data_IF_205518904027
#
_entry.id   IF_205518904027
#
_cell.length_a   1.000
_cell.length_b   1.000
_cell.length_c   1.000
_cell.angle_alpha   90.00
_cell.angle_beta   90.00
_cell.angle_gamma   90.00
#
_symmetry.space_group_name_H-M   'P 1'
#
loop_
_entity.id
_entity.type
_entity.pdbx_description
1 polymer ?
#
# COMPACT_ATOMS: atom_id res chain seq x y z
N UNK A 1 -18.80 5.54 -5.59
CA UNK A 1 -17.71 4.54 -5.03
C UNK A 1 -17.24 5.40 -3.86
N UNK A 2 -17.35 4.90 -2.08
CA UNK A 2 -16.79 5.32 -1.29
C UNK A 2 -15.16 5.78 -1.47
N UNK A 3 -14.32 6.67 -0.38
CA UNK A 3 -12.88 6.52 -0.16
C UNK A 3 -12.31 5.12 0.23
N UNK A 4 -13.40 4.73 1.14
CA UNK A 4 -12.75 3.62 1.37
C UNK A 4 -12.87 1.71 0.50
N UNK A 5 -13.75 1.64 -0.66
CA UNK A 5 -14.15 0.88 -1.47
C UNK A 5 -12.97 1.39 -2.38
N UNK A 6 -12.03 2.21 -2.84
CA UNK A 6 -11.43 1.86 -3.36
C UNK A 6 -10.08 2.27 -2.87
N UNK A 7 -10.05 2.05 -1.62
CA UNK A 7 -8.98 1.88 -0.76
C UNK A 7 -8.64 0.30 -0.85
N UNK A 8 -9.97 -0.25 -0.32
CA UNK A 8 -10.11 -2.00 -0.36
C UNK A 8 -9.97 -2.42 -1.33
N UNK A 9 -10.31 -1.91 -2.47
CA UNK A 9 -10.33 -2.51 -3.78
C UNK A 9 -8.41 -2.87 -4.85
N UNK A 10 -7.85 -1.70 -3.79
CA UNK A 10 -6.33 -1.36 -3.59
C UNK A 10 -5.50 -2.64 -3.19
N UNK A 11 -6.05 -2.38 -1.94
CA UNK A 11 -5.93 -3.32 -1.12
C UNK A 11 -6.28 -4.97 -1.27
N UNK A 12 -7.31 -5.34 -1.80
CA UNK A 12 -8.05 -6.54 -2.40
C UNK A 12 -6.87 -6.88 -3.66
N UNK A 13 -7.01 -6.03 -4.59
CA UNK A 13 -5.95 -6.35 -5.81
C UNK A 13 -4.27 -6.85 -5.30
N UNK A 14 -4.44 -5.54 -4.29
CA UNK A 14 -2.56 -5.91 -3.60
C UNK A 14 -2.69 -7.79 -3.30
N UNK A 15 -3.74 -7.79 -2.50
CA UNK A 15 -3.73 -9.17 -1.70
C UNK A 15 -3.93 -10.41 -2.60
N UNK A 16 -4.70 -9.79 -3.93
CA UNK A 16 -4.82 -11.37 -4.77
C UNK A 16 -3.26 -11.18 -5.37
N UNK A 17 -2.46 -10.32 -5.23
CA UNK A 17 -1.42 -10.47 -6.24
C UNK A 17 -0.30 -10.62 -5.47
N UNK A 18 -0.23 -10.61 -4.07
CA UNK A 18 0.45 -11.24 -3.27
C UNK A 18 0.24 -12.76 -3.14
N UNK A 19 -1.24 -12.82 -3.06
CA UNK A 19 -1.65 -14.29 -2.96
C UNK A 19 -1.01 -15.05 -4.58
N UNK A 20 -0.90 -14.31 -5.83
CA UNK A 20 -0.12 -14.83 -6.97
C UNK A 20 1.00 -15.49 -6.88
N UNK A 21 1.90 -13.93 -6.08
CA UNK A 21 2.94 -14.29 -5.92
C UNK A 21 3.68 -15.09 -5.07
N UNK A 22 2.86 -15.31 -4.08
CA UNK A 22 3.53 -16.52 -2.81
C UNK A 22 2.37 -18.33 -3.58
N UNK A 23 2.01 -18.05 -4.34
CA UNK A 23 1.86 -18.92 -5.57
C UNK A 23 2.49 -19.39 -6.40
N UNK A 24 3.31 -18.77 -7.13
CA UNK A 24 4.24 -18.27 -8.01
C UNK A 24 5.09 -19.13 -7.03
N UNK A 25 5.57 -18.64 -6.02
CA UNK A 25 6.56 -19.64 -5.08
C UNK A 25 6.67 -20.84 -4.71
N UNK A 26 5.43 -21.15 -4.93
CA UNK A 26 4.91 -22.78 -4.21
C UNK A 26 5.01 -24.17 -5.30
N UNK A 27 5.32 -23.28 -6.87
CA UNK A 27 5.61 -23.85 -8.14
C UNK A 27 6.81 -24.16 -8.58
N UNK A 28 8.05 -23.77 -7.51
CA UNK A 28 9.51 -24.24 -7.48
C UNK A 28 9.80 -24.67 -6.23
N UNK A 29 8.91 -25.43 -5.56
CA UNK A 29 9.98 -26.83 -4.43
C UNK A 29 10.11 -27.79 -4.58
N UNK A 30 9.75 -28.15 -5.89
CA UNK A 30 9.73 -29.58 -6.45
C UNK A 30 10.70 -29.83 -7.35
N UNK A 31 11.92 -30.84 -6.74
CA UNK A 31 12.91 -31.23 -7.79
C UNK A 31 14.15 -30.61 -7.67
N UNK A 32 15.14 -30.32 -6.83
CA UNK A 32 16.18 -30.36 -6.80
C UNK A 32 17.23 -31.56 -6.80
N UNK A 33 17.72 -32.22 -7.29
CA UNK A 33 19.17 -32.84 -6.96
C UNK A 33 20.04 -32.28 -8.37
N UNK A 34 20.19 -31.38 -8.22
CA UNK A 34 21.60 -30.75 -9.33
C UNK A 34 21.94 -29.52 -9.21
N UNK A 35 23.08 -29.15 -8.45
CA UNK A 35 23.33 -27.93 -8.28
C UNK A 35 23.88 -26.95 -9.58
N UNK A 36 23.13 -25.73 -9.48
CA UNK A 36 23.33 -24.53 -10.33
C UNK A 36 23.38 -23.75 -9.51
N UNK A 37 24.32 -23.39 -8.55
CA UNK A 37 24.72 -22.11 -8.16
C UNK A 37 25.35 -21.38 -9.10
N UNK A 38 23.71 -20.07 -9.88
CA UNK A 38 24.44 -19.53 -10.98
C UNK A 38 25.00 -18.02 -10.20
N UNK A 39 25.85 -18.05 -9.45
CA UNK A 39 27.27 -17.00 -8.78
C UNK A 39 26.25 -15.70 -9.21
N UNK A 40 26.05 -14.53 -8.79
CA UNK A 40 25.78 -13.31 -8.72
C UNK A 40 24.53 -12.41 -9.09
N UNK A 41 23.14 -13.07 -9.24
CA UNK A 41 21.86 -12.76 -9.21
C UNK A 41 21.42 -12.94 -7.63
N UNK A 42 20.72 -11.82 -6.89
CA UNK A 42 20.03 -11.31 -5.97
C UNK A 42 18.17 -11.80 -6.56
N UNK A 43 17.55 -12.24 -5.58
CA UNK A 43 15.91 -12.76 -5.63
C UNK A 43 15.90 -11.81 -6.87
N UNK A 44 15.03 -12.52 -7.70
CA UNK A 44 14.05 -11.95 -8.80
C UNK A 44 13.71 -11.42 -8.25
N UNK A 45 13.08 -9.86 -8.28
CA UNK A 45 11.77 -9.49 -7.89
C UNK A 45 10.61 -9.37 -8.81
N UNK A 46 9.79 -10.01 -8.99
CA UNK A 46 8.49 -10.35 -9.39
C UNK A 46 7.95 -9.03 -10.07
N UNK A 47 8.05 -7.86 -9.93
CA UNK A 47 8.05 -6.72 -10.41
C UNK A 47 8.72 -6.74 -12.33
N UNK A 48 9.52 -7.22 -12.23
CA UNK A 48 10.44 -7.62 -13.37
C UNK A 48 9.52 -7.70 -14.52
N UNK A 49 8.62 -9.56 -14.19
CA UNK A 49 7.23 -9.98 -14.69
C UNK A 49 5.91 -9.66 -14.62
N UNK A 50 5.79 -8.31 -14.17
CA UNK A 50 4.70 -7.65 -14.11
C UNK A 50 3.60 -8.05 -12.83
N UNK A 51 4.21 -8.90 -12.01
CA UNK A 51 3.57 -8.72 -10.25
C UNK A 51 3.67 -7.92 -9.67
N UNK A 52 2.99 -7.56 -8.43
CA UNK A 52 3.09 -6.83 -7.22
C UNK A 52 4.91 -6.74 -6.80
N UNK A 53 5.30 -5.71 -7.19
CA UNK A 53 7.13 -5.97 -5.89
C UNK A 53 6.39 -6.81 -4.81
N UNK A 54 7.45 -8.05 -4.58
CA UNK A 54 7.78 -8.57 -3.26
C UNK A 54 8.84 -7.77 -2.50
N UNK A 55 9.33 -6.65 -2.91
CA UNK A 55 10.56 -6.06 -2.58
C UNK A 55 10.32 -5.23 -1.21
N UNK A 56 10.87 -5.42 -0.21
CA UNK A 56 10.67 -4.86 1.14
C UNK A 56 11.07 -3.60 1.06
N UNK A 57 10.00 -2.46 1.05
CA UNK A 57 10.25 -1.02 0.95
C UNK A 57 11.08 -0.68 1.57
N UNK A 58 11.84 0.02 0.92
CA UNK A 58 13.07 0.26 2.28
C UNK A 58 12.73 1.53 2.75
N UNK A 59 13.09 1.62 4.11
CA UNK A 59 12.74 3.26 4.91
C UNK A 59 12.80 4.40 4.50
N UNK A 60 13.60 4.61 3.48
CA UNK A 60 14.19 5.70 2.80
C UNK A 60 13.41 5.84 1.45
N UNK A 61 12.48 4.93 1.32
CA UNK A 61 11.59 4.95 -0.44
C UNK A 61 11.09 6.00 -0.79
N UNK A 62 11.09 6.55 -1.67
CA UNK A 62 10.06 7.74 -1.58
C UNK A 62 8.54 7.62 -1.46
N UNK A 63 8.40 6.19 -1.50
CA UNK A 63 6.95 5.85 -1.35
C UNK A 63 6.71 6.31 0.14
N UNK A 64 7.54 6.58 1.08
CA UNK A 64 6.91 6.95 2.38
C UNK A 64 6.94 8.20 2.48
N UNK A 65 7.37 9.12 1.57
CA UNK A 65 7.44 10.77 1.45
C UNK A 65 5.97 11.36 1.24
N UNK A 66 6.24 12.23 2.41
CA UNK A 66 4.69 12.92 2.70
C UNK A 66 3.81 13.82 0.89
N UNK A 67 2.67 13.10 0.97
CA UNK A 67 2.21 13.61 -0.10
C UNK A 67 1.46 15.07 0.41
N UNK A 68 1.98 16.37 -0.19
CA UNK A 68 1.36 17.10 -0.04
C UNK A 68 1.78 17.77 1.50
N UNK A 69 2.50 17.23 2.22
CA UNK A 69 2.58 17.53 3.46
C UNK A 69 2.34 16.70 4.49
N UNK A 70 1.08 15.46 3.57
CA UNK A 70 0.24 14.46 4.82
C UNK A 70 1.50 13.35 4.37
N UNK A 71 1.30 13.17 5.39
CA UNK A 71 2.46 11.36 5.73
C UNK A 71 1.21 10.61 5.85
N UNK A 72 1.93 9.02 6.17
CA UNK A 72 0.94 7.93 6.23
C UNK A 72 0.48 8.14 7.51
N UNK A 73 0.85 8.26 8.34
CA UNK A 73 0.66 8.32 9.82
C UNK A 73 -0.90 9.43 10.17
N UNK A 74 -0.35 10.53 9.29
CA UNK A 74 -1.31 12.10 9.33
C UNK A 74 -2.79 10.98 8.56
N UNK A 75 -2.87 10.56 7.05
CA UNK A 75 -3.96 9.67 6.58
C UNK A 75 -4.32 8.59 7.11
N UNK A 76 -3.90 8.00 8.31
CA UNK A 76 -4.16 6.83 8.83
C UNK A 76 -4.92 7.27 10.51
N UNK A 77 -4.50 8.58 10.68
CA UNK A 77 -5.64 9.48 11.57
C UNK A 77 -6.81 9.43 11.23
N UNK A 78 -7.06 10.21 9.83
CA UNK A 78 -7.87 10.53 9.15
C UNK A 78 -9.07 9.72 8.49
N UNK A 79 -8.31 8.34 8.39
CA UNK A 79 -8.89 7.26 8.29
C UNK A 79 -9.77 6.49 9.39
N UNK A 80 -8.86 6.63 10.54
CA UNK A 80 -9.34 5.88 11.67
C UNK A 80 -11.08 7.36 12.65
N UNK A 81 -10.03 8.22 12.42
CA UNK A 81 -11.37 9.56 13.17
C UNK A 81 -12.66 9.09 11.90
N UNK A 82 -12.33 9.17 10.57
CA UNK A 82 -13.46 8.89 9.63
C UNK A 82 -14.81 7.55 10.24
N UNK A 83 -13.79 6.25 10.45
CA UNK A 83 -14.68 5.37 10.82
C UNK A 83 -14.93 5.47 12.20
N UNK A 84 -14.65 5.67 13.28
CA UNK A 84 -15.37 6.49 14.86
C UNK A 84 -16.54 7.17 14.35
N UNK A 85 -16.05 8.40 13.44
CA UNK A 85 -17.63 9.03 13.04
C UNK A 85 -18.10 8.68 11.74
N UNK A 86 -17.92 7.47 11.45
CA UNK A 86 -18.96 7.01 10.32
C UNK A 86 -18.91 7.20 8.83
N UNK A 87 -18.04 8.24 8.66
CA UNK A 87 -17.57 8.76 7.58
C UNK A 87 -17.26 7.78 6.59
N UNK A 88 -17.30 7.85 5.45
CA UNK A 88 -16.90 6.65 4.13
C UNK A 88 -16.52 7.40 2.90
N UNK A 89 -17.08 8.34 2.74
CA UNK A 89 -17.02 9.68 1.54
C UNK A 89 -15.68 10.61 1.81
N UNK A 90 -15.03 10.56 0.19
CA UNK A 90 -13.83 10.92 -0.01
C UNK A 90 -14.18 12.85 0.41
N UNK A 91 -15.26 13.82 0.94
CA UNK A 91 -15.81 14.35 0.62
C UNK A 91 -15.68 14.66 2.28
N UNK A 92 -16.11 13.94 3.19
CA UNK A 92 -15.66 13.55 4.70
C UNK A 92 -14.22 13.66 5.05
N UNK A 93 -13.58 12.47 4.91
CA UNK A 93 -12.00 12.76 4.85
C UNK A 93 -11.74 14.06 4.28
N UNK A 94 -11.71 14.45 3.35
CA UNK A 94 -11.15 16.15 2.95
C UNK A 94 -11.91 17.10 3.89
N UNK A 95 -13.11 16.98 4.95
CA UNK A 95 -13.58 17.99 5.75
C UNK A 95 -12.56 17.71 7.12
N UNK A 96 -12.45 16.45 7.51
CA UNK A 96 -11.33 16.21 8.14
C UNK A 96 -10.27 16.59 8.21
N UNK A 97 -9.61 16.51 7.02
CA UNK A 97 -8.09 16.91 6.52
C UNK A 97 -8.21 18.55 6.17
N UNK A 98 -9.14 19.19 6.39
CA UNK A 98 -9.54 20.53 6.47
C UNK A 98 -9.50 21.17 8.04
N UNK A 99 -10.53 20.45 8.88
CA UNK A 99 -10.00 20.57 10.56
C UNK A 99 -8.66 20.55 10.82
N UNK A 100 -7.68 19.53 10.30
CA UNK A 100 -6.54 19.52 10.67
C UNK A 100 -5.55 20.54 10.22
N UNK A 101 -6.15 21.62 9.22
CA UNK A 101 -5.63 22.67 8.52
C UNK A 101 -4.64 22.74 7.13
N UNK A 102 -5.60 21.32 6.59
CA UNK A 102 -4.65 20.97 4.71
C UNK A 102 -6.28 21.57 4.00
N UNK A 103 -5.68 21.85 3.05
CA UNK A 103 -6.39 22.35 1.63
C UNK A 103 -6.99 21.06 1.27
N UNK A 104 -8.14 21.42 0.48
CA UNK A 104 -9.41 20.38 0.03
C UNK A 104 -8.31 19.80 -1.46
N UNK A 105 -7.61 20.38 -1.99
CA UNK A 105 -6.68 20.26 -2.84
C UNK A 105 -5.76 18.73 -2.50
N UNK A 106 -4.70 19.65 -1.44
CA UNK A 106 -4.33 18.73 -0.78
C UNK A 106 -4.43 17.55 -0.36
N UNK A 107 -5.51 17.43 0.36
CA UNK A 107 -6.22 16.54 1.23
C UNK A 107 -7.01 15.38 -0.14
N UNK A 108 -7.29 15.44 -1.36
CA UNK A 108 -7.63 14.70 -2.52
C UNK A 108 -6.09 14.12 -2.51
N UNK A 109 -5.67 15.04 -3.19
CA UNK A 109 -3.95 14.62 -3.48
C UNK A 109 -3.44 13.76 -2.45
N UNK A 110 -3.38 13.53 -1.47
CA UNK A 110 -3.14 13.00 -0.48
C UNK A 110 -3.42 11.27 -0.85
N UNK A 111 -5.53 11.50 -0.59
CA UNK A 111 -5.86 10.27 -0.55
C UNK A 111 -5.49 9.58 -1.45
N UNK A 112 -5.71 10.17 -2.98
CA UNK A 112 -5.52 9.44 -4.06
C UNK A 112 -3.99 8.88 -4.64
N UNK A 113 -3.21 9.45 -3.71
CA UNK A 113 -1.51 8.95 -4.05
C UNK A 113 -1.24 8.29 -2.73
N UNK A 114 -1.67 8.44 -1.87
CA UNK A 114 -2.06 6.84 -1.00
C UNK A 114 -2.39 5.43 -1.41
N UNK A 115 -3.43 6.00 -1.67
CA UNK A 115 -4.38 4.59 -2.45
C UNK A 115 -3.58 4.09 -3.64
N UNK A 116 -2.90 4.95 -4.28
CA UNK A 116 -2.16 4.56 -5.56
C UNK A 116 -1.02 3.84 -4.94
N UNK A 117 -0.43 4.20 -3.85
CA UNK A 117 0.89 3.84 -2.96
C UNK A 117 0.66 2.32 -2.74
N UNK A 118 -0.71 2.53 -1.98
CA UNK A 118 -0.64 1.00 -1.28
C UNK A 118 -1.63 0.00 -2.41
N UNK A 119 -1.97 0.48 -4.18
CA UNK A 119 -1.66 -0.63 -4.87
C UNK A 119 -0.43 -1.10 -5.21
N UNK A 120 0.53 -0.28 -5.02
CA UNK A 120 2.33 -0.60 -5.72
C UNK A 120 2.67 -1.50 -4.73
N UNK A 121 2.14 -1.36 -3.92
CA UNK A 121 3.25 -2.17 -2.53
C UNK A 121 3.05 -2.38 -1.40
N UNK A 122 3.19 -3.50 -0.55
CA UNK A 122 2.56 -4.25 0.26
C UNK A 122 2.66 -3.72 1.02
N UNK A 123 4.27 -3.32 1.43
CA UNK A 123 4.40 -2.40 2.54
C UNK A 123 4.16 -1.19 3.56
N UNK A 124 2.94 -0.41 2.12
CA UNK A 124 2.35 1.07 2.44
C UNK A 124 0.92 0.41 2.92
N UNK A 125 0.70 -0.52 2.66
CA UNK A 125 -0.65 -1.30 3.01
C UNK A 125 -0.73 -1.55 4.46
N UNK A 126 0.57 -2.78 4.70
CA UNK A 126 0.66 -3.27 5.78
C UNK A 126 1.03 -1.99 7.07
N UNK A 127 1.92 -0.89 6.70
CA UNK A 127 2.23 -0.14 7.67
C UNK A 127 0.66 0.09 8.11
N UNK A 128 -0.26 0.87 6.98
CA UNK A 128 -1.29 1.29 7.09
C UNK A 128 -2.26 0.89 8.30
N UNK A 129 -2.63 -0.61 8.03
CA UNK A 129 -3.44 -1.36 8.71
C UNK A 129 -2.46 -1.35 10.13
N UNK A 130 -1.53 -1.09 10.14
CA UNK A 130 -0.54 -1.08 12.12
C UNK A 130 -0.80 0.25 12.36
N UNK A 131 -0.81 1.41 11.85
CA UNK A 131 -1.47 2.61 12.07
C UNK A 131 -2.90 2.82 12.73
N UNK A 132 -3.66 1.79 11.78
CA UNK A 132 -5.24 1.67 12.54
C UNK A 132 -5.36 1.06 13.78
N UNK A 133 -4.08 0.27 14.55
CA UNK A 133 -4.24 -0.71 15.34
C UNK A 133 -4.59 -1.98 15.47
N UNK A 134 -4.43 -2.66 13.99
CA UNK A 134 -4.77 -4.00 13.37
C UNK A 134 -3.65 -5.14 13.69
#
# INVERSE_FOLDING_TARGET
MGFFSKAKDALAQQAAAAQAAAQGQQGQQGQQPGMVHVQGAGPIDPAILGGPSTRSVAENDPIWEPINGVSLQDYADWAREAQTRGIKDEAGLITLAGEKGVSAADAKAALDGWVARMGQSQAVGQQFRKFLGY
#
